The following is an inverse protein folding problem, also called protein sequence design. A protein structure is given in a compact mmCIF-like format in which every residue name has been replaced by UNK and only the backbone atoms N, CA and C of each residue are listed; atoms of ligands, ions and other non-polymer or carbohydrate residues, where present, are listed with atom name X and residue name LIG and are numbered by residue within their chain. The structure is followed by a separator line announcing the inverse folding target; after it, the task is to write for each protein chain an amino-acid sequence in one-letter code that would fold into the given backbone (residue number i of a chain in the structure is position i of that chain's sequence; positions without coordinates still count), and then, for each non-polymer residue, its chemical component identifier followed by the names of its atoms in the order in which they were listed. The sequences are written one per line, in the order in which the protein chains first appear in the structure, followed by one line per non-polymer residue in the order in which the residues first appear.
data_IF_465524856880
#
_entry.id   IF_465524856880
#
_cell.length_a   1.000
_cell.length_b   1.000
_cell.length_c   1.000
_cell.angle_alpha   90.00
_cell.angle_beta   90.00
_cell.angle_gamma   90.00
#
_symmetry.space_group_name_H-M   'P 1'
#
loop_
_entity.id
_entity.type
_entity.pdbx_description
1 polymer ?
#
# COMPACT_ATOMS: atom_id res chain seq x y z
N UNK A 1 -1.63 -7.11 -8.39
CA UNK A 1 -2.61 -7.78 -7.53
C UNK A 1 -2.37 -7.13 -6.15
N UNK A 2 -0.95 -7.26 -5.48
CA UNK A 2 -1.21 -6.93 -3.96
C UNK A 2 -1.59 -5.21 -3.84
N UNK A 3 -1.37 -4.64 -4.57
CA UNK A 3 -2.32 -3.13 -4.57
C UNK A 3 -3.63 -3.06 -4.33
N UNK A 4 -4.49 -4.02 -5.34
CA UNK A 4 -6.07 -4.27 -5.18
C UNK A 4 -6.82 -5.29 -3.75
N UNK A 5 -5.54 -6.05 -3.80
CA UNK A 5 -5.44 -6.96 -2.61
C UNK A 5 -5.71 -6.21 -0.82
N UNK A 6 -4.90 -5.04 -0.87
CA UNK A 6 -4.49 -4.12 -0.02
C UNK A 6 -6.24 -3.42 0.03
N UNK A 7 -6.59 -2.48 -1.02
CA UNK A 7 -7.83 -1.99 -1.48
C UNK A 7 -9.08 -3.09 -0.75
N UNK A 8 -9.07 -3.91 -0.83
CA UNK A 8 -10.12 -5.26 -0.78
C UNK A 8 -10.16 -5.34 0.44
N UNK A 9 -8.91 -5.44 1.85
CA UNK A 9 -8.81 -5.74 2.80
C UNK A 9 -9.24 -4.63 3.72
N UNK A 10 -9.08 -3.64 3.37
CA UNK A 10 -9.30 -2.45 3.79
C UNK A 10 -10.69 -1.80 3.34
N UNK A 11 -11.98 -2.23 2.31
CA UNK A 11 -12.77 -1.81 1.98
C UNK A 11 -13.95 -2.89 2.75
N UNK A 12 -13.11 -3.60 3.05
CA UNK A 12 -13.92 -4.64 4.41
C UNK A 12 -13.59 -4.61 5.71
N UNK A 13 -12.28 -4.28 5.90
CA UNK A 13 -12.53 -3.40 7.49
C UNK A 13 -13.18 -2.37 7.50
N UNK A 14 -13.85 -1.54 6.85
CA UNK A 14 -14.46 -0.17 6.85
C UNK A 14 -15.76 -0.18 6.55
N UNK A 15 -16.03 -1.13 5.69
CA UNK A 15 -17.51 -1.69 5.97
C UNK A 15 -17.54 -2.20 7.62
N UNK A 16 -17.27 -2.88 8.10
CA UNK A 16 -17.30 -3.49 10.10
C UNK A 16 -17.34 -2.57 10.46
N UNK A 17 -16.28 -1.06 10.59
CA UNK A 17 -16.58 0.08 11.35
C UNK A 17 -17.77 0.54 10.92
N UNK A 18 -19.10 0.59 10.04
CA UNK A 18 -20.24 0.82 10.03
C UNK A 18 -19.95 2.38 8.85
N UNK A 19 -18.69 2.51 7.92
CA UNK A 19 -18.74 3.39 7.09
C UNK A 19 -19.23 2.87 5.92
N UNK A 20 -19.58 4.12 5.20
CA UNK A 20 -20.84 3.61 3.97
C UNK A 20 -19.93 3.86 2.59
N UNK A 21 -20.46 3.25 1.46
CA UNK A 21 -19.61 3.42 0.73
C UNK A 21 -19.72 4.80 -0.25
N UNK A 22 -17.99 4.99 -0.30
CA UNK A 22 -18.10 5.94 -0.41
C UNK A 22 -17.31 6.90 0.24
N UNK A 23 -17.29 6.95 1.14
CA UNK A 23 -17.13 7.89 2.37
C UNK A 23 -15.61 7.92 2.70
N UNK A 24 -14.77 8.67 3.22
CA UNK A 24 -13.60 9.18 3.05
C UNK A 24 -12.96 8.81 4.42
N UNK A 25 -12.22 7.74 4.77
CA UNK A 25 -11.51 6.80 5.94
C UNK A 25 -10.32 7.06 5.92
N UNK A 26 -9.97 8.37 5.70
CA UNK A 26 -8.37 8.68 5.43
C UNK A 26 -7.39 8.91 6.73
N UNK A 27 -6.50 8.37 7.51
CA UNK A 27 -5.68 8.37 6.43
C UNK A 27 -5.18 6.23 5.60
N UNK A 28 -5.94 5.78 5.52
CA UNK A 28 -6.06 4.35 5.20
C UNK A 28 -6.53 3.86 4.09
N UNK A 29 -7.68 4.70 3.61
CA UNK A 29 -7.44 4.74 2.18
C UNK A 29 -6.81 5.18 1.27
N UNK A 30 -5.03 5.95 1.83
CA UNK A 30 -4.15 6.16 0.99
C UNK A 30 -3.23 5.36 0.70
N UNK A 31 -3.14 4.77 1.96
CA UNK A 31 -2.23 3.99 2.20
C UNK A 31 -2.25 2.39 2.13
N UNK A 32 -3.50 1.85 1.97
CA UNK A 32 -3.94 0.72 1.76
C UNK A 32 -3.26 -0.14 0.70
N UNK A 33 -3.59 0.04 -0.31
CA UNK A 33 -2.64 -0.24 -1.95
C UNK A 33 -1.15 -0.45 -1.53
N UNK A 34 -0.91 0.57 -0.71
CA UNK A 34 0.75 0.77 -0.84
C UNK A 34 1.17 -0.13 0.21
N UNK A 35 0.20 -0.65 1.52
CA UNK A 35 0.80 -1.97 2.55
C UNK A 35 0.63 -3.28 1.73
N UNK A 36 -0.85 -3.20 0.85
CA UNK A 36 -0.77 -4.70 0.47
C UNK A 36 0.64 -4.95 -0.85
N UNK A 37 0.89 -4.32 -1.65
CA UNK A 37 1.66 -4.15 -2.62
C UNK A 37 2.88 -4.40 -2.27
N UNK A 38 3.13 -3.64 -1.00
CA UNK A 38 4.32 -4.16 -0.17
C UNK A 38 4.57 -5.61 0.70
N UNK A 39 3.89 -5.96 1.32
CA UNK A 39 3.57 -7.36 1.99
C UNK A 39 3.55 -8.55 0.54
N UNK A 40 3.10 -7.88 -0.05
CA UNK A 40 3.07 -8.98 -1.29
C UNK A 40 4.11 -9.42 -1.95
N UNK A 41 4.93 -7.99 -2.17
CA UNK A 41 6.25 -8.31 -2.62
C UNK A 41 6.97 -9.30 -1.64
N UNK A 42 6.95 -8.45 -0.18
CA UNK A 42 8.25 -9.51 0.47
C UNK A 42 7.91 -10.71 0.59
N UNK A 43 6.69 -10.95 0.73
CA UNK A 43 6.30 -12.43 0.41
C UNK A 43 6.75 -13.38 -0.64
N UNK A 44 6.18 -12.78 -1.35
CA UNK A 44 7.20 -13.29 -3.20
C UNK A 44 8.22 -13.14 -2.84
N UNK A 45 8.98 -12.26 -2.61
CA UNK A 45 10.59 -12.51 -2.54
C UNK A 45 11.45 -13.42 -1.36
N UNK A 46 10.09 -13.95 -0.23
CA UNK A 46 10.40 -14.49 0.64
C UNK A 46 10.13 -16.41 0.47
N UNK A 47 9.15 -16.42 -0.47
CA UNK A 47 8.94 -17.31 -1.04
C UNK A 47 10.18 -17.81 -2.04
N UNK A 48 10.31 -17.10 -3.23
CA UNK A 48 11.42 -17.21 -3.93
C UNK A 48 12.69 -17.47 -3.44
N UNK A 49 13.14 -16.49 -2.22
CA UNK A 49 14.68 -17.40 -1.60
C UNK A 49 14.49 -18.70 -0.89
N UNK A 50 13.09 -19.41 -0.38
CA UNK A 50 12.98 -20.17 0.46
C UNK A 50 12.87 -21.33 -1.03
N UNK A 51 12.67 -20.94 -1.75
CA UNK A 51 12.51 -22.12 -3.32
C UNK A 51 13.54 -22.09 -3.45
N UNK A 52 14.92 -21.71 -3.51
CA UNK A 52 16.03 -21.60 -4.04
C UNK A 52 15.79 -20.96 -5.06
N UNK A 53 15.25 -20.42 -5.77
CA UNK A 53 15.15 -19.48 -7.14
C UNK A 53 16.05 -18.25 -6.60
N UNK A 54 15.87 -17.87 -5.85
CA UNK A 54 17.53 -16.44 -5.59
C UNK A 54 17.91 -16.65 -3.92
N UNK A 55 19.47 -16.45 -3.91
CA UNK A 55 20.03 -16.82 -2.63
C UNK A 55 19.65 -15.67 -1.65
N UNK A 56 18.48 -14.57 -1.83
CA UNK A 56 18.52 -13.88 -1.15
C UNK A 56 17.10 -13.00 -0.75
N UNK A 57 16.39 -12.47 0.12
CA UNK A 57 15.08 -11.63 -0.41
C UNK A 57 15.31 -10.37 -0.84
N UNK A 58 14.86 -10.13 -2.37
CA UNK A 58 14.87 -9.17 -2.77
C UNK A 58 14.27 -7.82 -2.42
N UNK A 59 13.27 -7.94 -1.55
CA UNK A 59 12.26 -6.90 -1.15
C UNK A 59 13.52 -6.49 -0.26
N UNK A 60 13.96 -7.14 0.88
CA UNK A 60 14.71 -6.46 1.80
C UNK A 60 16.23 -6.08 1.27
N UNK A 61 16.57 -6.26 0.26
CA UNK A 61 18.13 -5.88 -0.89
C UNK A 61 17.88 -4.51 -1.44
N UNK A 62 16.62 -4.38 -1.56
CA UNK A 62 16.33 -3.53 -2.85
C UNK A 62 15.52 -2.04 -1.74
N UNK A 63 14.80 -2.54 -0.56
CA UNK A 63 14.01 -1.85 0.07
C UNK A 63 14.52 -0.97 1.42
N UNK A 64 15.05 -0.02 1.54
CA UNK A 64 15.51 0.36 2.83
C UNK A 64 14.65 1.05 3.83
N UNK A 65 14.83 1.06 4.76
CA UNK A 65 13.69 1.93 5.65
C UNK A 65 13.53 3.28 4.88
N UNK A 66 14.46 3.93 4.17
CA UNK A 66 14.08 5.14 3.92
C UNK A 66 13.23 5.06 2.60
N UNK A 67 13.13 4.60 2.04
CA UNK A 67 12.86 4.21 1.08
C UNK A 67 11.01 4.20 1.08
N UNK A 68 10.87 2.74 2.59
CA UNK A 68 10.10 2.56 2.80
C UNK A 68 8.93 4.28 3.60
N UNK A 69 9.69 4.83 4.05
CA UNK A 69 9.38 6.41 4.73
C UNK A 69 9.16 7.45 3.56
N UNK A 70 9.73 7.33 2.30
CA UNK A 70 9.39 8.01 1.27
C UNK A 70 7.97 7.67 0.89
N UNK A 71 7.99 6.62 0.30
CA UNK A 71 6.52 6.11 -0.31
C UNK A 71 5.34 6.17 0.26
N UNK A 72 5.65 6.36 2.17
CA UNK A 72 4.53 6.54 2.88
C UNK A 72 4.29 7.89 3.57
N UNK A 73 4.86 9.02 2.80
CA UNK A 73 5.01 10.02 2.80
C UNK A 73 4.22 10.58 1.66
N UNK A 74 5.34 10.83 0.84
CA UNK A 74 4.76 11.14 -0.73
C UNK A 74 3.72 10.64 -0.80
N UNK A 75 2.81 9.15 -1.04
CA UNK A 75 1.93 8.93 -1.58
C UNK A 75 0.48 10.10 -0.92
N UNK A 76 0.35 10.15 0.74
CA UNK A 76 -0.62 10.78 0.85
C UNK A 76 -0.70 12.09 0.39
N UNK A 77 0.60 12.80 0.20
CA UNK A 77 0.97 14.16 -0.18
C UNK A 77 0.34 14.34 -1.33
N UNK A 78 0.59 13.06 -2.44
CA UNK A 78 0.07 12.86 -3.80
C UNK A 78 -1.58 13.12 -4.07
N UNK A 79 -2.07 12.46 -3.13
CA UNK A 79 -3.17 12.18 -2.89
C UNK A 79 -4.21 13.25 -2.62
N UNK A 80 -3.64 14.03 -1.58
CA UNK A 80 -4.02 15.69 -1.32
C UNK A 80 -3.50 16.56 -2.22
N UNK A 81 -2.96 16.66 -2.95
CA UNK A 81 -2.53 17.19 -3.89
C UNK A 81 -3.24 17.20 -5.15
N UNK A 82 -3.68 16.20 -5.74
CA UNK A 82 -4.54 15.85 -6.87
C UNK A 82 -5.99 15.68 -6.33
N UNK A 83 -6.65 15.58 -5.26
CA UNK A 83 -7.35 16.36 -4.89
C UNK A 83 -7.94 17.56 -4.72
N UNK A 84 -7.06 18.25 -4.21
CA UNK A 84 -6.97 20.10 -4.27
C UNK A 84 -6.83 20.49 -5.60
N UNK A 85 -6.33 19.66 -6.37
CA UNK A 85 -6.32 20.17 -7.88
C UNK A 85 -7.41 20.47 -8.54
N UNK A 86 -8.11 18.59 -8.14
CA UNK A 86 -8.99 18.55 -9.26
C UNK A 86 -10.35 19.16 -8.45
N UNK A 87 -10.65 19.29 -7.12
CA UNK A 87 -12.06 20.19 -6.42
C UNK A 87 -11.67 21.60 -6.74
N UNK A 88 -10.53 22.04 -6.46
CA UNK A 88 -10.13 24.11 -6.86
C UNK A 88 -10.47 24.17 -8.30
N UNK A 89 -10.92 23.43 -9.27
CA UNK A 89 -11.81 23.95 -10.74
C UNK A 89 -13.40 23.49 -10.20
#
# INVERSE_FOLDING_TARGET
FGALLGDIVESFFKRRVGKERGEDWIPFDQVDFLIGALILCYIVSAIFQFAGILDYNWFLKNFSPLHLLVIFVITPLLHIISNKLYRGR
#
